data_IF_459750374909
#
_entry.id   IF_459750374909
#
_cell.length_a   1.000
_cell.length_b   1.000
_cell.length_c   1.000
_cell.angle_alpha   90.00
_cell.angle_beta   90.00
_cell.angle_gamma   90.00
#
_symmetry.space_group_name_H-M   'P 1'
#
loop_
_entity.id
_entity.type
_entity.pdbx_description
1 polymer ?
#
# COMPACT_ATOMS: atom_id res chain seq x y z
N UNK A 1 10.23 -12.13 -14.45
CA UNK A 1 10.47 -13.70 -13.31
C UNK A 1 9.95 -13.52 -11.85
N UNK A 2 9.65 -14.15 -11.03
CA UNK A 2 8.99 -13.82 -9.82
C UNK A 2 9.95 -12.95 -8.45
N UNK A 3 10.85 -13.77 -8.86
CA UNK A 3 12.23 -13.75 -7.93
C UNK A 3 12.70 -11.82 -8.08
N UNK A 4 12.47 -11.26 -9.14
CA UNK A 4 12.45 -10.10 -9.75
C UNK A 4 11.60 -8.85 -8.77
N UNK A 5 10.57 -9.45 -9.05
CA UNK A 5 9.29 -8.58 -8.56
C UNK A 5 8.90 -8.65 -7.27
N UNK A 6 9.43 -9.33 -6.11
CA UNK A 6 9.75 -9.87 -5.00
C UNK A 6 10.62 -8.53 -4.44
N UNK A 7 11.89 -8.41 -5.02
CA UNK A 7 12.85 -7.65 -4.51
C UNK A 7 12.67 -6.39 -4.55
N UNK A 8 11.88 -6.31 -6.14
CA UNK A 8 11.47 -4.58 -5.90
C UNK A 8 10.26 -4.34 -5.09
N UNK A 9 9.07 -5.32 -5.22
CA UNK A 9 7.87 -4.75 -3.82
C UNK A 9 8.57 -4.27 -2.90
N UNK A 10 9.36 -5.45 -2.30
CA UNK A 10 10.51 -5.63 -0.87
C UNK A 10 11.11 -3.72 -0.51
N UNK A 11 11.49 -3.52 -1.95
CA UNK A 11 12.16 -2.31 -1.85
C UNK A 11 11.41 -1.02 -1.80
N UNK A 12 10.19 -1.18 -2.44
CA UNK A 12 9.28 -0.14 -2.47
C UNK A 12 8.77 -0.05 -0.90
N UNK A 13 8.36 -1.05 -0.39
CA UNK A 13 7.63 -1.05 0.43
C UNK A 13 8.27 -0.46 1.52
N UNK A 14 9.99 -0.76 1.79
CA UNK A 14 10.80 -0.02 2.76
C UNK A 14 11.01 1.42 2.15
N UNK A 15 10.54 2.15 1.26
CA UNK A 15 10.52 3.53 0.94
C UNK A 15 9.33 4.21 1.42
N UNK A 16 8.23 3.37 1.10
CA UNK A 16 6.71 3.54 1.71
C UNK A 16 6.76 4.18 2.84
N UNK A 17 7.73 2.54 3.94
CA UNK A 17 7.61 2.47 5.68
C UNK A 17 8.91 3.69 6.18
N UNK A 18 9.70 4.12 5.49
CA UNK A 18 10.20 5.33 6.01
C UNK A 18 9.22 6.93 5.63
N UNK A 19 8.56 6.62 4.18
CA UNK A 19 8.18 8.14 4.23
C UNK A 19 6.65 8.55 4.87
N UNK A 20 6.07 7.03 5.16
CA UNK A 20 5.11 7.36 6.47
C UNK A 20 5.15 7.70 7.88
N UNK A 21 6.41 7.58 8.63
CA UNK A 21 6.91 7.35 9.61
C UNK A 21 6.81 6.21 10.13
N UNK A 22 7.28 5.29 9.52
CA UNK A 22 6.82 3.88 10.11
C UNK A 22 7.33 3.60 11.27
N UNK A 23 8.26 3.65 11.65
CA UNK A 23 8.28 3.89 13.12
C UNK A 23 7.56 3.36 14.43
N UNK A 24 6.62 3.98 13.84
CA UNK A 24 4.95 3.90 14.76
C UNK A 24 4.30 2.90 14.83
N UNK A 25 4.40 1.89 13.26
CA UNK A 25 4.13 0.40 13.10
C UNK A 25 4.89 -0.29 13.90
N UNK A 26 6.39 -0.52 14.43
CA UNK A 26 6.88 -1.13 15.08
C UNK A 26 6.48 -0.98 16.52
N UNK A 27 6.04 0.01 16.84
CA UNK A 27 5.42 -0.09 18.39
C UNK A 27 4.11 -0.96 18.32
N UNK A 28 3.21 -1.70 17.34
CA UNK A 28 2.29 -2.46 17.01
C UNK A 28 2.72 -3.65 16.61
N UNK A 29 3.60 -4.48 17.36
CA UNK A 29 3.90 -6.04 16.79
C UNK A 29 4.72 -6.04 15.52
N UNK A 30 5.27 -4.90 14.85
CA UNK A 30 5.42 -4.56 13.57
C UNK A 30 6.93 -6.04 13.09
N UNK A 31 6.61 -6.38 12.26
CA UNK A 31 7.51 -7.18 11.46
C UNK A 31 7.89 -7.02 10.35
N UNK A 32 7.55 -5.44 10.10
CA UNK A 32 8.47 -4.69 9.26
C UNK A 32 9.60 -4.51 8.73
N UNK A 33 10.32 -4.76 7.79
CA UNK A 33 11.87 -4.49 7.57
C UNK A 33 12.46 -6.02 7.91
N UNK A 34 11.33 -7.16 8.62
CA UNK A 34 11.90 -8.14 8.99
C UNK A 34 12.77 -9.10 7.68
N UNK A 35 13.37 -9.99 7.38
CA UNK A 35 13.59 -11.08 6.72
C UNK A 35 12.61 -12.15 6.54
N UNK A 36 11.23 -11.94 6.71
CA UNK A 36 10.25 -12.34 6.21
C UNK A 36 9.87 -11.84 5.29
N UNK A 37 8.50 -13.23 4.50
CA UNK A 37 7.99 -12.33 3.32
C UNK A 37 7.52 -11.20 3.75
N UNK A 38 7.17 -10.10 2.51
CA UNK A 38 6.54 -8.73 2.75
C UNK A 38 4.73 -9.06 2.99
N UNK A 39 4.03 -10.22 2.90
CA UNK A 39 3.50 -10.45 3.06
C UNK A 39 2.63 -11.54 4.45
N UNK A 40 3.92 -11.14 5.48
CA UNK A 40 3.45 -11.32 6.69
C UNK A 40 4.17 -10.14 7.63
N UNK A 41 3.84 -8.58 6.76
CA UNK A 41 3.86 -7.46 7.62
C UNK A 41 3.06 -7.13 7.48
N UNK A 42 2.73 -6.14 8.91
CA UNK A 42 1.53 -5.60 9.15
C UNK A 42 0.70 -4.79 8.64
N UNK A 43 -0.32 -4.98 7.89
CA UNK A 43 -1.35 -4.72 6.84
C UNK A 43 -1.09 -4.70 5.74
N UNK A 44 -0.04 -5.41 5.23
CA UNK A 44 -0.13 -5.90 4.02
C UNK A 44 -0.81 -7.97 3.86
N UNK A 45 -1.61 -7.10 2.48
CA UNK A 45 -2.12 -8.18 1.70
C UNK A 45 -1.85 -8.66 0.89
N UNK A 46 -1.40 -9.74 0.43
CA UNK A 46 -0.89 -10.48 -1.07
C UNK A 46 -2.07 -11.35 -1.39
N UNK A 47 -2.15 -11.84 -2.80
CA UNK A 47 -3.04 -12.43 -3.83
C UNK A 47 -3.16 -13.56 -2.99
N UNK A 48 -4.13 -14.08 -2.75
CA UNK A 48 -5.08 -15.45 -2.51
C UNK A 48 -4.15 -15.79 -0.74
N UNK A 49 -4.04 -14.91 0.17
CA UNK A 49 -3.93 -15.73 2.07
C UNK A 49 -5.21 -15.05 2.28
N UNK A 50 -6.19 -15.46 2.53
CA UNK A 50 -7.14 -15.05 2.40
C UNK A 50 -7.89 -14.07 3.39
N UNK A 51 -8.43 -13.02 2.44
CA UNK A 51 -9.59 -11.95 2.75
C UNK A 51 -10.27 -11.62 1.21
N UNK A 52 -10.56 -12.40 0.84
CA UNK A 52 -11.76 -11.39 -0.58
C UNK A 52 -12.98 -11.16 0.33
N UNK A 53 -13.40 -10.02 0.75
CA UNK A 53 -14.21 -9.54 0.99
C UNK A 53 -15.17 -9.67 -0.34
N UNK A 54 -15.84 -10.33 -0.06
CA UNK A 54 -17.34 -10.70 -1.33
C UNK A 54 -17.60 -9.36 -1.31
N UNK A 55 -17.44 -8.65 -2.93
CA UNK A 55 -17.87 -7.36 -3.12
C UNK A 55 -17.03 -6.97 -4.16
N UNK A 56 -16.05 -7.20 -4.85
CA UNK A 56 -15.00 -6.92 -6.14
C UNK A 56 -14.88 -8.30 -7.20
N UNK A 57 -16.52 -8.03 -7.45
CA UNK A 57 -16.50 -9.03 -8.85
C UNK A 57 -16.59 -7.98 -9.54
N UNK A 58 -15.12 -7.37 -10.62
CA UNK A 58 -14.84 -7.12 -11.86
C UNK A 58 -13.66 -7.67 -12.13
N UNK A 59 -14.38 -7.57 -13.67
CA UNK A 59 -13.43 -8.25 -14.52
C UNK A 59 -11.67 -7.75 -14.65
N UNK A 60 -10.51 -8.84 -13.92
CA UNK A 60 -9.71 -8.45 -14.06
C UNK A 60 -9.24 -10.36 -14.79
N UNK A 61 -8.68 -9.71 -15.93
CA UNK A 61 -8.62 -10.85 -16.97
C UNK A 61 -7.53 -11.95 -16.39
N UNK A 62 -6.68 -11.58 -15.47
CA UNK A 62 -6.00 -12.58 -14.38
C UNK A 62 -5.76 -12.33 -12.75
N UNK A 63 -6.25 -13.59 -12.10
CA UNK A 63 -5.95 -13.52 -10.61
C UNK A 63 -4.65 -12.36 -10.20
N UNK A 64 -4.16 -12.02 -9.43
CA UNK A 64 -2.65 -11.55 -9.24
C UNK A 64 -2.34 -12.66 -8.32
N UNK A 65 -0.71 -12.97 -8.58
CA UNK A 65 -0.27 -14.38 -7.59
C UNK A 65 -0.21 -14.29 -6.21
N UNK A 66 -0.07 -15.49 -5.67
CA UNK A 66 -0.31 -15.50 -4.42
C UNK A 66 0.88 -14.36 -3.28
N UNK A 67 1.80 -14.46 -3.76
CA UNK A 67 3.05 -13.10 -3.07
C UNK A 67 2.93 -12.13 -3.76
N UNK A 68 1.96 -11.79 -4.53
CA UNK A 68 1.93 -9.81 -5.03
C UNK A 68 1.22 -9.54 -4.46
N UNK A 69 1.45 -8.20 -3.92
CA UNK A 69 0.78 -7.04 -2.97
C UNK A 69 -0.25 -6.49 -3.46
N UNK A 70 -1.16 -6.85 -3.37
CA UNK A 70 -2.89 -6.05 -3.16
C UNK A 70 -3.47 -5.06 -2.54
N UNK A 71 -2.94 -5.11 -1.16
CA UNK A 71 -3.24 -3.99 -0.93
C UNK A 71 -2.81 -3.74 0.76
N UNK A 72 -2.64 -2.48 1.02
CA UNK A 72 -1.85 -1.76 2.27
C UNK A 72 -2.81 -1.55 2.88
N UNK A 73 -3.10 -1.72 4.43
CA UNK A 73 -3.71 -1.46 4.94
C UNK A 73 -3.76 -0.84 6.86
N UNK A 74 -3.09 0.30 6.86
CA UNK A 74 -2.64 0.99 8.15
C UNK A 74 -3.60 2.12 8.47
N UNK A 75 -4.25 1.63 9.42
CA UNK A 75 -5.51 2.77 9.41
C UNK A 75 -5.15 2.78 11.24
N UNK A 76 -5.36 3.93 11.71
CA UNK A 76 -5.08 4.62 12.89
C UNK A 76 -3.69 3.98 13.93
N UNK A 77 -2.81 4.24 13.14
CA UNK A 77 -1.28 4.42 13.69
C UNK A 77 -0.34 5.60 13.77
N UNK A 78 -0.81 6.90 14.22
CA UNK A 78 -0.68 7.99 13.83
C UNK A 78 0.39 8.37 13.56
N UNK A 79 0.13 7.79 11.63
CA UNK A 79 1.45 7.65 10.72
C UNK A 79 1.39 9.34 10.66
N UNK A 80 2.55 9.81 10.18
CA UNK A 80 2.70 11.40 10.34
C UNK A 80 4.13 11.86 9.21
N UNK A 81 4.25 11.05 8.52
CA UNK A 81 4.94 11.01 7.17
C UNK A 81 4.02 11.38 5.75
N UNK A 82 4.67 11.44 4.62
CA UNK A 82 4.24 11.45 3.41
C UNK A 82 3.87 10.37 2.46
N UNK A 83 2.47 10.47 1.14
CA UNK A 83 2.75 9.73 0.11
C UNK A 83 4.06 9.21 -0.86
N UNK A 84 4.84 8.44 -0.99
CA UNK A 84 5.59 8.30 -1.91
C UNK A 84 5.30 7.86 -3.32
N UNK A 85 5.83 8.40 -4.47
CA UNK A 85 5.35 8.20 -5.32
C UNK A 85 5.32 6.85 -6.32
N UNK A 86 6.81 6.25 -5.22
CA UNK A 86 7.28 4.78 -5.72
C UNK A 86 5.68 3.55 -5.46
N UNK A 87 4.91 3.79 -4.56
CA UNK A 87 3.30 2.79 -4.43
C UNK A 87 2.56 2.60 -5.83
N UNK A 88 3.18 3.66 -7.09
CA UNK A 88 2.58 3.37 -8.41
C UNK A 88 3.04 2.27 -8.99
N UNK A 89 4.59 1.78 -8.70
CA UNK A 89 5.06 0.65 -9.22
C UNK A 89 4.67 -0.32 -8.70
N UNK A 90 3.83 -1.06 -7.69
CA UNK A 90 3.06 -1.88 -6.82
C UNK A 90 2.00 -2.33 -7.93
N UNK A 91 2.47 -3.45 -9.07
CA UNK A 91 2.00 -3.59 -10.32
C UNK A 91 0.44 -4.19 -10.10
N UNK A 92 0.24 -5.15 -8.79
CA UNK A 92 -1.07 -5.51 -8.42
C UNK A 92 -2.04 -4.75 -7.36
N UNK A 93 -1.13 -3.91 -7.04
CA UNK A 93 -2.15 -3.48 -5.87
C UNK A 93 -3.26 -2.78 -5.95
N UNK A 94 -4.38 -2.94 -5.49
CA UNK A 94 -5.44 -2.79 -5.72
C UNK A 94 -6.41 -1.61 -4.54
N UNK A 95 -5.75 -1.86 -3.66
CA UNK A 95 -6.57 -0.90 -2.43
C UNK A 95 -5.39 -0.23 -1.34
N UNK A 96 -5.45 0.74 -1.10
CA UNK A 96 -5.03 1.53 -0.49
C UNK A 96 -5.67 2.31 0.83
N UNK A 97 -5.00 1.77 1.77
CA UNK A 97 -6.24 2.37 2.75
C UNK A 97 -5.34 2.92 3.83
N UNK A 98 -4.99 3.93 4.24
CA UNK A 98 -4.40 4.64 5.53
C UNK A 98 -5.14 5.73 6.24
N UNK A 99 -6.39 5.53 6.29
CA UNK A 99 -7.39 6.43 7.27
C UNK A 99 -7.19 6.56 8.72
N UNK A 100 -7.15 7.69 8.57
CA UNK A 100 -7.52 7.90 10.71
C UNK A 100 -5.80 7.87 10.62
N UNK A 101 -5.20 8.83 9.95
CA UNK A 101 -3.48 8.90 10.74
C UNK A 101 -3.39 10.28 10.28
N UNK A 102 -2.00 10.94 10.53
CA UNK A 102 -1.99 12.35 10.29
C UNK A 102 -0.75 12.15 9.27
N UNK A 103 -0.95 11.62 8.05
CA UNK A 103 -0.45 11.96 6.97
C UNK A 103 -0.36 12.69 6.50
N UNK A 104 0.85 13.88 6.10
CA UNK A 104 0.90 14.91 5.50
C UNK A 104 1.33 15.16 3.80
N UNK A 105 1.30 16.21 3.49
CA UNK A 105 1.61 16.76 1.87
C UNK A 105 0.80 16.36 0.97
N UNK A 106 1.29 15.74 -0.07
CA UNK A 106 0.29 16.09 -1.64
C UNK A 106 -0.58 14.84 -1.62
N UNK A 107 -1.22 14.43 -2.73
CA UNK A 107 -1.41 12.99 -2.99
C UNK A 107 -0.58 13.41 -4.32
N UNK A 108 -0.09 12.00 -4.55
CA UNK A 108 1.36 11.80 -5.58
C UNK A 108 0.53 11.73 -6.99
N UNK A 109 0.64 12.54 -7.86
CA UNK A 109 -0.11 12.19 -8.87
C UNK A 109 0.31 10.89 -9.99
N UNK A 110 1.86 10.39 -9.54
CA UNK A 110 1.95 8.62 -9.95
C UNK A 110 1.17 7.98 -10.11
N UNK A 111 0.11 7.44 -8.59
CA UNK A 111 -0.76 7.11 -8.36
C UNK A 111 -2.01 7.01 -9.17
N UNK A 112 -1.82 8.07 -10.03
CA UNK A 112 -3.26 7.62 -11.28
C UNK A 112 -2.24 6.86 -12.24
N UNK A 113 -0.92 6.09 -12.28
CA UNK A 113 -0.23 4.61 -12.90
C UNK A 113 -0.81 3.79 -12.16
N UNK A 114 -1.02 3.10 -10.92
CA UNK A 114 -1.17 2.71 -10.24
C UNK A 114 -2.61 1.80 -10.90
N UNK A 115 -2.37 0.71 -11.94
CA UNK A 115 -3.27 0.38 -13.09
C UNK A 115 -4.54 0.04 -12.78
N UNK A 116 -4.32 -0.80 -11.40
CA UNK A 116 -5.30 -1.56 -10.54
C UNK A 116 -5.48 -1.35 -9.29
N UNK A 117 -5.38 0.26 -9.02
CA UNK A 117 -5.84 0.41 -7.90
C UNK A 117 -7.40 1.14 -7.54
N UNK A 118 -8.20 0.28 -6.82
CA UNK A 118 -10.24 0.36 -7.31
C UNK A 118 -9.92 0.91 -5.87
N UNK A 119 -9.49 0.79 -4.68
CA UNK A 119 -9.65 1.64 -3.64
C UNK A 119 -8.42 2.85 -3.05
N UNK A 120 -8.78 3.61 -2.89
CA UNK A 120 -7.88 4.67 -2.11
C UNK A 120 -8.52 5.33 -1.22
N UNK A 121 -8.16 5.07 0.02
CA UNK A 121 -9.02 5.56 1.41
C UNK A 121 -7.96 6.17 1.99
N UNK A 122 -7.97 7.50 1.81
CA UNK A 122 -6.91 8.62 2.65
C UNK A 122 -7.52 9.45 4.05
N UNK A 123 -9.02 9.07 4.08
CA UNK A 123 -9.67 10.36 4.82
C UNK A 123 -9.10 10.27 6.06
N UNK A 124 -9.45 11.21 6.85
CA UNK A 124 -8.90 11.65 8.33
C UNK A 124 -6.96 11.33 7.97
N UNK A 125 -6.73 12.33 7.48
CA UNK A 125 -5.61 12.81 7.63
C UNK A 125 -5.18 14.34 7.34
N UNK A 126 -4.02 14.59 7.48
CA UNK A 126 -3.26 16.40 7.50
C UNK A 126 -2.58 16.43 5.78
N UNK A 127 -3.66 15.51 4.56
CA UNK A 127 -3.18 15.88 3.42
C UNK A 127 -3.67 17.25 2.71
N UNK A 128 -3.16 17.88 1.78
CA UNK A 128 -3.32 19.64 1.57
C UNK A 128 -3.15 19.67 -0.05
N UNK A 129 -2.92 20.69 -0.78
CA UNK A 129 -2.95 20.76 -2.22
C UNK A 129 -4.28 19.85 -2.95
N UNK A 130 -4.35 19.64 -4.44
CA UNK A 130 -5.35 19.26 -5.12
C UNK A 130 -5.28 17.97 -5.16
N UNK A 131 -6.70 17.16 -5.43
CA UNK A 131 -6.66 15.86 -6.19
C UNK A 131 -6.03 15.98 -7.51
N UNK A 132 -4.77 15.20 -7.58
CA UNK A 132 -4.34 15.30 -9.20
C UNK A 132 -5.82 14.70 -9.88
N UNK A 133 -5.44 14.81 -10.80
CA UNK A 133 -6.39 14.89 -12.30
C UNK A 133 -7.53 13.87 -12.89
N UNK A 134 -5.86 13.16 -12.68
CA UNK A 134 -6.01 11.64 -13.22
C UNK A 134 -6.04 10.53 -12.97
N UNK A 135 -6.85 10.78 -11.06
CA UNK A 135 -6.79 9.67 -10.32
C UNK A 135 -8.33 9.41 -10.61
#
# INVERSE_FOLDING_TARGET
PAKSRRKQEAKILSVFYEKIGGSRILESDGRWMSNQTVCNWYGVVCGHRGQHKAGMKGRNPTPPPDDAITAIQLNNLDLDGTLPTELSMLEYLSQLILRNNQIKGTIPADLAYASRLCVLDLSNNRLTGSIPALL
#
